data_IF_069014662362
#
_entry.id   IF_069014662362
#
_cell.length_a   1.000
_cell.length_b   1.000
_cell.length_c   1.000
_cell.angle_alpha   90.00
_cell.angle_beta   90.00
_cell.angle_gamma   90.00
#
_symmetry.space_group_name_H-M   'P 1'
#
loop_
_entity.id
_entity.type
_entity.pdbx_description
1 polymer ?
#
# COMPACT_ATOMS: atom_id res chain seq x y z
N UNK A 1 -14.25 -18.88 -10.75
CA UNK A 1 -13.67 -19.25 -9.92
C UNK A 1 -12.65 -18.60 -9.64
N UNK A 2 -11.92 -18.00 -8.71
CA UNK A 2 -10.71 -17.88 -8.09
C UNK A 2 -9.56 -18.52 -7.50
N UNK A 3 -8.55 -18.98 -7.41
CA UNK A 3 -8.18 -19.92 -6.78
C UNK A 3 -6.57 -19.37 -6.23
N UNK A 4 -5.91 -19.34 -5.18
CA UNK A 4 -4.69 -19.13 -4.78
C UNK A 4 -3.97 -20.55 -4.82
N UNK A 5 -2.72 -20.87 -5.57
CA UNK A 5 -1.98 -21.36 -5.48
C UNK A 5 -0.63 -21.67 -5.78
N UNK A 6 0.04 -21.97 -4.59
CA UNK A 6 1.43 -21.17 -4.25
C UNK A 6 1.55 -19.62 -4.24
N UNK A 7 0.80 -19.27 -4.47
CA UNK A 7 0.70 -17.77 -3.98
C UNK A 7 0.77 -16.90 -5.08
N UNK A 8 0.37 -17.61 -7.04
CA UNK A 8 -0.54 -17.46 -7.57
C UNK A 8 -2.12 -17.36 -7.99
N UNK A 9 -2.31 -16.43 -8.09
CA UNK A 9 -3.64 -16.70 -8.45
C UNK A 9 -4.13 -17.25 -9.57
N UNK A 10 -5.08 -17.97 -10.14
CA UNK A 10 -5.46 -19.03 -11.09
C UNK A 10 -6.71 -18.57 -10.86
N UNK A 11 -7.36 -17.94 -12.32
CA UNK A 11 -9.06 -17.80 -12.57
C UNK A 11 -9.15 -18.98 -13.67
N UNK A 12 -10.82 -19.12 -13.31
CA UNK A 12 -11.30 -19.45 -14.32
C UNK A 12 -13.12 -18.77 -15.07
N UNK A 13 -12.85 -18.27 -15.65
CA UNK A 13 -14.16 -17.66 -15.62
C UNK A 13 -15.49 -18.44 -16.38
N UNK A 14 -16.40 -19.12 -15.87
CA UNK A 14 -17.98 -19.95 -16.43
C UNK A 14 -18.07 -19.05 -17.36
N UNK A 15 -18.76 -19.80 -18.58
CA UNK A 15 -19.92 -19.52 -19.68
C UNK A 15 -20.61 -18.37 -19.42
N UNK A 16 -21.35 -18.29 -18.09
CA UNK A 16 -21.92 -17.64 -17.70
C UNK A 16 -21.78 -16.32 -16.90
N UNK A 17 -20.33 -16.20 -16.80
CA UNK A 17 -19.86 -14.82 -16.64
C UNK A 17 -19.88 -13.62 -17.43
N UNK A 18 -20.20 -12.43 -16.88
CA UNK A 18 -20.67 -11.56 -17.87
C UNK A 18 -18.96 -11.01 -18.26
N UNK A 19 -19.13 -10.19 -19.34
CA UNK A 19 -17.95 -9.63 -20.23
C UNK A 19 -17.09 -9.15 -18.94
N UNK A 20 -17.19 -8.38 -18.19
CA UNK A 20 -16.62 -7.45 -16.72
C UNK A 20 -15.91 -8.43 -16.01
N UNK A 21 -16.37 -9.67 -15.80
CA UNK A 21 -16.04 -10.23 -14.73
C UNK A 21 -14.69 -11.00 -15.46
N UNK A 22 -15.04 -11.51 -16.52
CA UNK A 22 -14.29 -12.06 -17.39
C UNK A 22 -12.87 -11.60 -17.67
N UNK A 23 -13.14 -9.79 -17.82
CA UNK A 23 -12.19 -8.95 -17.65
C UNK A 23 -11.00 -8.86 -16.55
N UNK A 24 -12.01 -9.00 -15.18
CA UNK A 24 -11.34 -8.98 -14.00
C UNK A 24 -10.45 -9.97 -14.05
N UNK A 25 -11.03 -11.43 -14.10
CA UNK A 25 -10.44 -12.73 -14.27
C UNK A 25 -9.25 -12.45 -14.91
N UNK A 26 -9.11 -12.02 -16.03
CA UNK A 26 -7.94 -12.49 -16.93
C UNK A 26 -6.56 -11.44 -16.37
N UNK A 27 -7.04 -10.46 -16.08
CA UNK A 27 -6.37 -9.71 -15.05
C UNK A 27 -5.34 -10.10 -13.61
N UNK A 28 -6.55 -10.80 -12.98
CA UNK A 28 -5.80 -11.85 -11.67
C UNK A 28 -5.11 -12.44 -11.56
N UNK A 29 -6.01 -13.01 -13.36
CA UNK A 29 -4.99 -14.60 -13.60
C UNK A 29 -3.74 -14.54 -14.21
N UNK A 30 -2.78 -15.61 -13.04
CA UNK A 30 -1.01 -15.19 -12.94
C UNK A 30 -0.48 -14.39 -12.30
N UNK A 31 -1.32 -13.58 -11.87
CA UNK A 31 -0.86 -12.54 -10.52
C UNK A 31 0.01 -13.48 -9.29
N UNK A 32 0.76 -12.94 -8.76
CA UNK A 32 1.15 -13.11 -7.57
C UNK A 32 0.99 -12.16 -6.23
N UNK A 33 -0.03 -13.09 -5.77
CA UNK A 33 -0.60 -12.51 -4.42
C UNK A 33 0.30 -12.26 -2.91
N UNK A 34 0.51 -10.89 -2.49
CA UNK A 34 1.18 -10.44 -1.13
C UNK A 34 0.80 -10.94 -0.09
N UNK A 35 0.79 -12.58 0.12
CA UNK A 35 0.38 -13.14 1.39
C UNK A 35 1.22 -12.66 2.26
N UNK A 36 -0.37 -11.93 3.25
CA UNK A 36 -0.09 -11.68 4.96
C UNK A 36 0.15 -10.33 4.93
N UNK A 37 -0.11 -10.08 3.75
CA UNK A 37 0.50 -7.77 3.16
C UNK A 37 -0.92 -7.66 2.91
N UNK A 38 -2.19 -7.19 3.36
CA UNK A 38 -3.00 -6.42 3.05
C UNK A 38 -3.45 -5.46 4.49
N UNK A 39 -4.02 -4.28 3.80
CA UNK A 39 -4.66 -3.50 5.00
C UNK A 39 -5.97 -2.56 5.43
N UNK A 40 -6.75 -2.16 5.76
CA UNK A 40 -7.70 -1.18 5.61
C UNK A 40 -7.20 -0.12 5.44
N UNK A 41 -7.31 0.31 3.93
CA UNK A 41 -6.94 1.79 3.73
C UNK A 41 -8.04 2.73 3.12
N UNK A 42 -8.20 3.80 3.61
CA UNK A 42 -9.47 4.37 3.81
C UNK A 42 -10.96 3.83 3.94
N UNK A 43 -11.10 2.99 4.59
CA UNK A 43 -12.26 2.22 5.10
C UNK A 43 -12.05 0.99 4.56
N UNK A 44 -11.14 0.48 3.65
CA UNK A 44 -11.84 -0.74 2.50
C UNK A 44 -10.27 -1.82 3.15
N UNK A 45 -10.59 -3.35 2.88
CA UNK A 45 -9.67 -4.08 2.62
C UNK A 45 -9.00 -4.15 1.38
N UNK A 46 -7.55 -3.91 1.56
CA UNK A 46 -6.88 -3.41 0.64
C UNK A 46 -5.66 -4.96 0.11
N UNK A 47 -5.99 -5.71 -1.03
CA UNK A 47 -4.86 -6.73 -1.36
C UNK A 47 -4.37 -6.25 -2.35
N UNK A 48 -2.88 -6.79 -2.38
CA UNK A 48 -1.92 -6.53 -3.47
C UNK A 48 -1.78 -7.27 -4.14
N UNK A 49 -1.17 -7.13 -5.23
CA UNK A 49 -0.80 -8.42 -6.52
C UNK A 49 0.28 -7.90 -7.26
N UNK A 50 0.95 -8.59 -7.62
CA UNK A 50 2.31 -8.21 -8.77
C UNK A 50 2.33 -9.24 -10.36
N UNK A 51 2.41 -8.32 -11.17
CA UNK A 51 2.65 -9.13 -12.13
C UNK A 51 4.15 -9.14 -12.97
N UNK A 52 4.43 -9.84 -13.24
CA UNK A 52 6.04 -9.22 -13.86
C UNK A 52 6.29 -9.17 -15.36
N UNK A 53 5.36 -9.33 -15.67
CA UNK A 53 4.99 -9.03 -17.22
C UNK A 53 4.19 -7.57 -18.06
N UNK A 54 4.22 -7.61 -19.23
CA UNK A 54 3.46 -6.38 -20.10
C UNK A 54 2.26 -5.94 -19.19
N UNK A 55 1.66 -4.85 -19.43
CA UNK A 55 0.16 -4.76 -18.83
C UNK A 55 -0.64 -4.39 -19.80
N UNK A 56 0.44 -4.30 -21.28
CA UNK A 56 -0.36 -3.68 -22.41
C UNK A 56 -1.57 -4.83 -23.08
N UNK A 57 -1.45 -6.02 -22.93
CA UNK A 57 -2.98 -6.80 -23.31
C UNK A 57 -3.46 -6.68 -22.41
N UNK A 58 -3.29 -6.20 -21.36
CA UNK A 58 -4.39 -6.48 -20.04
C UNK A 58 -5.36 -5.18 -20.03
N UNK A 59 -4.42 -4.17 -20.27
CA UNK A 59 -4.92 -2.72 -20.54
C UNK A 59 -5.98 -2.59 -21.66
N UNK A 60 -5.54 -3.22 -23.15
CA UNK A 60 -6.06 -3.14 -23.92
C UNK A 60 -7.60 -4.28 -23.90
N UNK A 61 -7.55 -5.05 -22.87
CA UNK A 61 -8.80 -5.82 -23.00
C UNK A 61 -9.59 -4.93 -21.85
N UNK A 62 -9.23 -4.35 -21.30
CA UNK A 62 -9.95 -3.08 -20.37
C UNK A 62 -10.59 -1.72 -20.96
N UNK A 63 -9.83 -1.75 -22.63
CA UNK A 63 -10.00 -0.19 -23.18
C UNK A 63 -9.82 0.67 -21.81
N UNK A 64 -8.77 0.77 -21.21
CA UNK A 64 -8.00 1.82 -20.42
C UNK A 64 -6.32 1.59 -20.36
N UNK A 65 -5.96 2.76 -20.70
CA UNK A 65 -5.03 2.51 -20.57
C UNK A 65 -4.65 3.64 -19.53
N UNK A 66 -4.92 4.94 -18.98
CA UNK A 66 -5.06 5.41 -18.14
C UNK A 66 -6.12 6.40 -17.17
N UNK A 67 -6.18 6.55 -15.69
CA UNK A 67 -7.57 7.49 -15.41
C UNK A 67 -8.51 6.12 -14.71
N UNK A 68 -9.82 6.38 -14.72
CA UNK A 68 -10.73 5.11 -14.20
C UNK A 68 -11.81 5.28 -15.00
N UNK A 69 -12.52 4.36 -14.60
CA UNK A 69 -13.43 3.57 -15.67
C UNK A 69 -14.41 2.95 -14.84
N UNK A 70 -16.02 2.98 -14.75
CA UNK A 70 -16.85 2.40 -13.96
C UNK A 70 -16.96 0.87 -15.13
N UNK A 71 -16.80 -0.23 -14.97
CA UNK A 71 -17.55 -1.23 -15.67
C UNK A 71 -18.91 -1.40 -15.18
N UNK A 72 -19.77 -2.06 -15.67
CA UNK A 72 -21.37 -2.63 -15.64
C UNK A 72 -21.71 -3.26 -14.52
N UNK A 73 -20.78 -3.84 -14.02
CA UNK A 73 -20.84 -4.42 -12.77
C UNK A 73 -20.76 -3.54 -11.54
N UNK A 74 -20.41 -2.09 -11.90
CA UNK A 74 -20.13 -1.47 -10.63
C UNK A 74 -19.67 -1.31 -10.10
N UNK A 75 -17.69 -2.43 -10.99
CA UNK A 75 -16.47 -2.38 -10.41
C UNK A 75 -15.77 -0.98 -10.66
N UNK A 76 -15.24 0.08 -9.70
CA UNK A 76 -14.35 0.91 -10.52
C UNK A 76 -12.96 0.29 -10.59
N UNK A 77 -12.51 1.05 -12.31
CA UNK A 77 -11.49 0.42 -12.35
C UNK A 77 -10.17 2.05 -12.56
N UNK A 78 -9.45 1.69 -11.76
CA UNK A 78 -8.45 3.01 -11.93
C UNK A 78 -7.06 2.90 -12.02
N UNK A 79 -6.43 3.02 -13.27
CA UNK A 79 -5.11 3.15 -13.97
C UNK A 79 -4.36 3.98 -14.07
N UNK A 80 -3.15 3.44 -13.32
CA UNK A 80 -1.62 4.25 -13.42
C UNK A 80 -0.24 4.10 -14.33
N UNK A 81 0.13 4.79 -14.87
CA UNK A 81 1.33 3.98 -15.21
C UNK A 81 2.64 5.54 -14.93
N UNK A 82 3.92 4.43 -14.24
CA UNK A 82 4.92 5.70 -13.86
C UNK A 82 6.03 4.44 -14.68
N UNK A 83 6.82 5.39 -14.99
CA UNK A 83 8.48 5.25 -15.47
C UNK A 83 9.67 5.38 -14.52
N UNK A 84 10.28 4.78 -14.05
CA UNK A 84 11.48 4.87 -13.07
C UNK A 84 12.74 4.47 -13.89
N UNK A 85 13.63 4.79 -13.31
CA UNK A 85 15.29 4.56 -13.86
C UNK A 85 16.00 3.47 -12.69
N UNK A 86 15.77 1.98 -12.90
CA UNK A 86 16.26 0.66 -11.89
C UNK A 86 17.61 0.41 -12.62
N UNK A 87 18.72 0.18 -11.57
CA UNK A 87 19.79 -0.27 -12.19
C UNK A 87 20.43 0.22 -13.94
N UNK A 88 20.18 1.71 -13.79
CA UNK A 88 20.06 2.31 -15.47
C UNK A 88 19.46 1.91 -16.29
N UNK A 89 18.35 1.09 -16.06
CA UNK A 89 17.64 1.11 -17.10
C UNK A 89 16.44 1.46 -16.91
N UNK A 90 15.57 2.08 -17.72
CA UNK A 90 14.67 2.44 -17.79
C UNK A 90 13.28 1.01 -18.00
N UNK A 91 12.80 1.47 -16.74
CA UNK A 91 11.24 -0.03 -16.27
C UNK A 91 9.92 0.84 -16.30
N UNK A 92 9.18 0.56 -17.39
CA UNK A 92 7.73 0.90 -16.80
C UNK A 92 7.08 -0.12 -16.03
N UNK A 93 6.24 1.09 -15.28
CA UNK A 93 5.08 -0.18 -14.51
C UNK A 93 3.48 0.38 -14.60
N UNK A 94 3.03 -0.57 -14.72
CA UNK A 94 1.38 -0.22 -14.54
C UNK A 94 0.56 -0.26 -12.99
N UNK A 95 -0.04 0.58 -12.53
CA UNK A 95 -0.85 0.15 -11.41
C UNK A 95 -2.15 0.13 -11.85
N UNK A 96 -2.91 -1.07 -11.59
CA UNK A 96 -4.57 -1.49 -11.92
C UNK A 96 -5.20 -1.90 -10.65
N UNK A 97 -6.11 -1.05 -10.00
CA UNK A 97 -6.95 -0.95 -8.69
C UNK A 97 -8.61 -1.22 -9.17
N UNK A 98 -9.13 -2.05 -8.86
CA UNK A 98 -10.17 -2.31 -8.80
C UNK A 98 -11.15 -2.58 -7.41
N UNK A 99 -12.02 -1.50 -7.55
CA UNK A 99 -12.70 -1.11 -6.12
C UNK A 99 -14.32 -1.39 -6.23
N UNK A 100 -14.94 -2.20 -5.32
CA UNK A 100 -16.08 -2.30 -5.73
C UNK A 100 -16.92 -2.74 -3.94
N UNK A 101 -17.31 -1.68 -3.14
CA UNK A 101 -18.30 -1.34 -1.93
C UNK A 101 -16.42 -1.03 -1.12
N UNK A 102 -16.33 -1.77 0.05
CA UNK A 102 -15.28 -2.01 1.01
C UNK A 102 -14.33 -2.79 0.75
N UNK A 103 -14.00 -3.36 -0.55
CA UNK A 103 -13.01 -3.51 -1.27
C UNK A 103 -12.21 -3.29 -2.68
N UNK A 104 -10.63 -3.41 -2.17
CA UNK A 104 -10.02 -3.14 -3.05
C UNK A 104 -8.85 -4.02 -3.81
N UNK A 105 -8.29 -3.95 -4.98
CA UNK A 105 -7.69 -5.04 -5.29
C UNK A 105 -6.77 -4.03 -5.74
N UNK A 106 -5.19 -4.52 -5.86
CA UNK A 106 -4.33 -3.78 -6.34
C UNK A 106 -3.43 -4.27 -7.20
N UNK A 107 -3.24 -4.06 -8.41
CA UNK A 107 -2.31 -5.31 -9.56
C UNK A 107 -1.44 -4.45 -9.89
N UNK A 108 -0.10 -4.45 -9.61
CA UNK A 108 0.99 -3.96 -9.80
C UNK A 108 1.87 -4.68 -11.18
N UNK A 109 1.99 -4.14 -12.41
CA UNK A 109 2.83 -4.58 -13.42
C UNK A 109 3.91 -3.95 -13.31
N UNK A 110 5.31 -4.70 -13.55
CA UNK A 110 6.66 -4.64 -14.01
C UNK A 110 7.32 -4.49 -12.68
N UNK A 111 6.61 -5.28 -11.69
CA UNK A 111 7.94 -5.25 -10.54
C UNK A 111 8.15 -7.01 -10.17
N UNK A 112 9.05 -7.20 -9.52
CA UNK A 112 9.20 -8.58 -8.79
C UNK A 112 8.10 -8.24 -7.69
N UNK A 113 8.03 -9.77 -6.79
CA UNK A 113 7.49 -10.21 -5.68
C UNK A 113 8.36 -9.05 -4.45
N UNK A 114 9.39 -9.25 -4.59
CA UNK A 114 10.31 -8.79 -3.41
C UNK A 114 9.98 -6.89 -4.03
N UNK A 115 10.39 -6.62 -4.80
CA UNK A 115 10.36 -4.91 -5.16
C UNK A 115 8.82 -4.74 -4.70
N UNK A 116 7.88 -5.29 -5.04
CA UNK A 116 6.19 -4.71 -4.57
C UNK A 116 6.49 -5.09 -3.49
N UNK A 117 7.12 -6.36 -2.44
CA UNK A 117 6.66 -6.06 -0.64
C UNK A 117 6.92 -4.93 -0.37
N UNK A 118 8.48 -4.49 -0.86
CA UNK A 118 9.47 -3.53 -0.35
C UNK A 118 7.92 -2.05 -0.55
N UNK A 119 8.18 -2.20 -1.80
CA UNK A 119 7.12 -0.80 -1.80
C UNK A 119 5.83 -0.59 -1.13
N UNK A 120 4.79 -1.70 -0.67
CA UNK A 120 3.83 -1.72 -0.05
C UNK A 120 4.22 -1.60 1.39
N UNK A 121 4.77 -2.25 1.85
CA UNK A 121 5.85 -1.71 3.40
C UNK A 121 5.87 -0.43 3.44
N UNK A 122 6.53 0.20 2.71
CA UNK A 122 7.02 1.55 2.52
C UNK A 122 5.75 2.66 2.50
N UNK A 123 4.93 2.14 1.92
CA UNK A 123 3.32 2.97 1.35
C UNK A 123 3.10 2.67 3.18
N UNK A 124 2.91 1.60 3.78
CA UNK A 124 2.18 1.51 4.76
C UNK A 124 2.97 1.95 5.89
N UNK A 125 4.46 2.34 6.04
CA UNK A 125 4.84 2.75 7.07
C UNK A 125 5.12 4.30 6.67
N UNK A 126 5.00 4.88 5.65
CA UNK A 126 4.40 6.63 5.42
C UNK A 126 2.94 6.30 6.05
N UNK A 127 2.27 5.99 5.99
CA UNK A 127 0.96 6.08 6.43
C UNK A 127 0.71 5.81 7.88
N UNK A 128 1.50 4.95 8.71
CA UNK A 128 1.78 4.87 10.02
C UNK A 128 2.17 6.27 10.41
N UNK A 129 3.29 6.66 9.79
CA UNK A 129 4.18 7.82 10.51
C UNK A 129 3.21 9.28 10.21
N UNK A 130 2.41 9.14 9.07
CA UNK A 130 1.59 10.30 8.90
C UNK A 130 0.65 10.42 10.13
N UNK A 131 -0.32 9.74 10.76
CA UNK A 131 -1.17 9.35 11.55
C UNK A 131 -0.76 9.53 12.55
N UNK A 132 0.78 8.87 12.97
CA UNK A 132 1.40 8.95 14.44
C UNK A 132 1.62 10.14 14.63
N UNK A 133 2.35 11.04 13.51
CA UNK A 133 2.76 12.39 14.52
C UNK A 133 0.89 13.47 14.32
N UNK A 134 0.09 13.44 13.35
CA UNK A 134 -0.69 13.50 13.40
C UNK A 134 -1.39 13.17 14.91
N UNK A 135 -1.37 11.80 15.41
CA UNK A 135 -2.34 11.86 16.78
C UNK A 135 -1.47 12.82 17.87
N UNK A 136 0.08 12.44 18.11
CA UNK A 136 0.84 13.34 18.85
C UNK A 136 0.78 14.69 18.95
N UNK A 137 0.69 15.30 17.67
CA UNK A 137 0.09 16.47 17.91
C UNK A 137 -0.96 16.94 18.18
N UNK A 138 -1.97 16.16 18.10
CA UNK A 138 -3.60 16.14 18.76
C UNK A 138 -3.41 16.15 20.56
N UNK A 139 -2.47 15.09 20.82
CA UNK A 139 -2.23 15.29 22.38
C UNK A 139 -1.31 16.34 23.22
N UNK A 140 -0.61 16.67 22.41
CA UNK A 140 0.13 18.22 22.69
C UNK A 140 -0.67 19.31 22.43
N UNK A 141 -1.44 19.16 21.46
CA UNK A 141 -2.49 20.42 22.02
C UNK A 141 -3.66 20.21 23.18
N UNK A 142 -4.34 19.16 23.33
CA UNK A 142 -4.99 18.67 24.25
C UNK A 142 -4.76 18.98 25.84
N UNK A 143 -2.73 19.06 25.88
CA UNK A 143 -2.45 19.33 27.15
C UNK A 143 -2.10 17.62 27.45
N UNK A 144 -2.69 16.38 26.83
CA UNK A 144 -2.35 15.24 27.17
C UNK A 144 -0.51 14.82 27.42
N UNK A 145 -0.72 13.48 28.17
CA UNK A 145 0.96 13.12 28.29
C UNK A 145 1.28 12.49 26.47
N UNK A 146 1.87 12.99 25.86
CA UNK A 146 2.77 12.23 24.33
C UNK A 146 3.05 11.08 24.64
N UNK A 147 3.13 9.98 23.71
CA UNK A 147 3.88 8.93 23.54
C UNK A 147 5.57 9.29 24.21
N UNK A 148 5.92 10.04 24.23
CA UNK A 148 7.04 11.08 24.94
C UNK A 148 7.03 12.32 25.61
N UNK A 149 8.17 12.35 26.49
CA UNK A 149 8.32 13.57 27.05
C UNK A 149 8.77 14.58 26.01
N UNK A 150 7.85 15.46 25.46
CA UNK A 150 8.95 16.83 24.46
C UNK A 150 9.13 17.48 25.58
N UNK A 151 10.33 18.42 25.46
CA UNK A 151 10.16 19.78 25.60
C UNK A 151 9.17 20.89 25.01
N UNK A 152 9.20 21.94 26.00
CA UNK A 152 8.93 22.92 25.51
C UNK A 152 9.11 23.50 24.02
N UNK A 153 9.98 23.70 23.81
CA UNK A 153 10.63 23.98 22.08
C UNK A 153 10.14 23.05 21.04
N UNK A 154 10.02 21.42 21.20
CA UNK A 154 9.76 20.81 20.33
C UNK A 154 8.20 20.47 20.87
N UNK A 155 7.37 20.78 21.81
CA UNK A 155 5.94 20.59 21.56
C UNK A 155 5.58 22.08 20.78
N UNK A 156 6.26 23.13 20.90
CA UNK A 156 6.31 24.58 20.32
C UNK A 156 6.33 24.04 18.30
N UNK A 157 7.01 23.07 18.25
CA UNK A 157 7.48 22.53 16.53
C UNK A 157 6.51 21.83 16.68
N UNK A 158 5.91 20.75 17.05
CA UNK A 158 5.61 19.91 16.66
C UNK A 158 3.86 20.75 16.22
N UNK A 159 3.14 21.72 17.38
CA UNK A 159 2.20 22.41 16.80
C UNK A 159 2.32 23.31 15.86
N UNK A 160 3.96 23.89 15.86
CA UNK A 160 3.75 24.48 14.43
C UNK A 160 3.76 23.80 12.89
N UNK A 161 4.69 22.68 13.05
CA UNK A 161 5.15 22.33 11.69
C UNK A 161 4.49 20.90 11.52
N UNK A 162 3.84 20.11 12.64
CA UNK A 162 3.61 19.04 12.73
C UNK A 162 4.59 17.68 13.17
N UNK A 163 5.83 18.18 12.94
CA UNK A 163 6.83 17.04 12.76
C UNK A 163 7.98 18.14 14.24
N UNK A 164 8.33 17.02 14.53
CA UNK A 164 10.04 17.61 15.40
C UNK A 164 11.23 17.08 14.79
N UNK A 165 11.84 17.85 14.15
CA UNK A 165 13.27 18.35 13.73
C UNK A 165 14.42 17.03 14.78
N UNK A 166 15.02 16.51 13.87
CA UNK A 166 16.21 15.23 14.39
C UNK A 166 15.01 13.75 14.97
N UNK A 167 13.72 13.96 15.31
CA UNK A 167 12.99 12.52 15.31
C UNK A 167 12.56 11.71 14.06
N UNK A 168 12.15 10.65 13.80
CA UNK A 168 11.88 9.93 13.04
C UNK A 168 11.02 8.45 13.86
N UNK A 169 9.93 8.23 13.12
CA UNK A 169 9.45 6.96 13.48
C UNK A 169 9.78 5.64 13.58
N UNK A 170 10.37 5.10 14.20
CA UNK A 170 10.73 3.68 14.37
C UNK A 170 9.90 2.24 14.60
N UNK A 171 9.48 1.50 14.13
CA UNK A 171 8.61 -0.02 14.44
C UNK A 171 9.57 -0.23 15.77
N UNK A 172 8.49 -0.55 16.59
CA UNK A 172 8.79 -0.85 18.24
C UNK A 172 8.92 -2.53 17.55
N UNK A 173 7.62 -3.12 16.98
CA UNK A 173 8.23 -4.31 16.18
C UNK A 173 8.24 -4.68 15.47
N UNK A 174 9.33 -6.08 14.81
CA UNK A 174 9.83 -5.75 13.52
C UNK A 174 8.74 -6.01 12.10
N UNK A 175 8.30 -5.63 11.25
CA UNK A 175 7.38 -5.45 10.35
C UNK A 175 7.96 -6.92 9.44
N UNK A 176 8.82 -7.76 9.20
CA UNK A 176 9.38 -8.34 8.62
C UNK A 176 8.84 -9.51 9.49
N UNK A 177 9.16 -9.62 10.65
CA UNK A 177 7.96 -11.06 11.45
C UNK A 177 6.27 -10.54 11.49
N UNK A 178 6.14 -9.60 11.92
CA UNK A 178 4.56 -9.12 12.08
C UNK A 178 4.21 -7.50 10.78
N UNK A 179 4.13 -8.18 9.59
CA UNK A 179 3.77 -7.11 8.58
C UNK A 179 2.50 -6.76 8.28
N UNK A 180 1.73 -7.60 9.65
CA UNK A 180 0.17 -6.75 9.19
C UNK A 180 0.40 -5.23 10.62
N UNK A 181 1.46 -5.84 11.15
CA UNK A 181 1.43 -4.28 12.00
C UNK A 181 2.09 -2.82 11.11
N UNK A 182 2.32 -3.01 9.79
CA UNK A 182 3.28 -2.56 8.95
C UNK A 182 2.49 -0.89 9.17
N UNK A 183 1.27 -0.43 9.11
CA UNK A 183 0.63 0.68 9.07
C UNK A 183 -0.30 0.88 9.95
N UNK A 184 0.45 0.22 11.62
CA UNK A 184 -0.01 0.26 12.60
C UNK A 184 0.38 1.50 13.62
N UNK A 185 -0.20 2.63 13.92
CA UNK A 185 0.34 3.93 14.63
C UNK A 185 1.23 3.33 16.29
N UNK A 186 0.13 1.94 16.61
CA UNK A 186 0.36 1.93 18.09
C UNK A 186 1.90 1.21 17.68
N UNK A 187 2.56 0.35 16.71
CA UNK A 187 4.04 -0.01 16.35
C UNK A 187 4.92 0.88 15.71
N UNK A 188 4.42 2.67 16.31
CA UNK A 188 5.91 3.34 15.82
C UNK A 188 5.62 3.91 17.10
N UNK A 189 6.97 4.44 17.20
CA UNK A 189 7.91 5.11 18.69
C UNK A 189 9.00 6.25 17.71
N UNK A 190 8.92 7.58 18.20
CA UNK A 190 9.49 8.87 17.65
C UNK A 190 11.30 8.45 18.56
N UNK A 191 12.28 8.24 17.57
CA UNK A 191 13.31 8.46 18.27
C UNK A 191 14.50 9.34 17.98
N UNK A 192 15.28 9.42 18.30
CA UNK A 192 16.63 10.17 17.74
C UNK A 192 17.62 9.44 17.17
N UNK A 193 18.75 10.24 16.05
CA UNK A 193 19.13 9.28 15.37
C UNK A 193 20.66 8.56 16.39
N UNK A 194 20.69 9.41 17.56
CA UNK A 194 21.55 8.35 18.99
C UNK A 194 20.69 7.82 19.67
N UNK A 195 19.17 7.61 20.00
CA UNK A 195 18.96 6.10 20.53
C UNK A 195 18.48 4.69 19.65
N UNK A 196 18.86 4.57 18.52
CA UNK A 196 18.57 3.54 17.41
C UNK A 196 19.71 2.58 18.11
N UNK A 197 20.55 2.45 18.46
CA UNK A 197 21.72 1.29 19.09
C UNK A 197 21.46 1.10 20.07
N UNK A 198 20.43 1.51 20.93
CA UNK A 198 20.90 1.03 22.85
C UNK A 198 19.51 0.26 23.20
N UNK A 199 19.27 -0.82 21.95
CA UNK A 199 18.46 -1.96 21.96
C UNK A 199 18.83 -3.40 22.30
#
# INVERSE_FOLDING_TARGET
MLALYKGIVITRALSLANEDCVKVANILNGALYLKDLHFIVDGRDTHFFVKMNSPEADLAALRLTSGRKELENAVNVTVSQSTAVLGGRTRRFADVEFQRGALTLHVRYGASLDEERVRVLELARQRALAVSWAREQQRVRNGEEGSRLWTEGEKRQLLGTGRVQGYDGYYVLSVEQYPELADSVNNIQFLRQNEIGKR
#
